data_IF_834172402457
#
_entry.id   IF_834172402457
#
_cell.length_a   1.000
_cell.length_b   1.000
_cell.length_c   1.000
_cell.angle_alpha   90.00
_cell.angle_beta   90.00
_cell.angle_gamma   90.00
#
_symmetry.space_group_name_H-M   'P 1'
#
loop_
_entity.id
_entity.type
_entity.pdbx_description
1 polymer ?
#
# COMPACT_ATOMS: atom_id res chain seq x y z
N UNK A 1 64.80 34.25 27.37
CA UNK A 1 63.91 34.77 26.80
C UNK A 1 63.67 34.92 25.22
N UNK A 2 62.92 34.01 24.27
CA UNK A 2 62.69 34.05 23.27
C UNK A 2 63.80 32.96 22.04
N UNK A 3 63.54 32.32 21.18
CA UNK A 3 62.23 31.37 20.73
C UNK A 3 62.77 31.03 19.11
N UNK A 4 62.00 29.82 19.21
CA UNK A 4 62.85 28.90 17.95
C UNK A 4 62.37 28.96 17.09
N UNK A 5 63.57 28.41 15.97
CA UNK A 5 62.86 28.09 14.51
C UNK A 5 61.71 27.71 13.89
N UNK A 6 61.26 28.37 13.01
CA UNK A 6 60.46 28.26 12.13
C UNK A 6 60.73 27.36 10.80
N UNK A 7 60.27 26.34 10.44
CA UNK A 7 59.41 25.58 9.27
C UNK A 7 58.68 25.23 9.25
N UNK A 8 57.75 25.14 8.67
CA UNK A 8 56.63 24.63 8.23
C UNK A 8 55.96 23.03 7.91
N UNK A 9 55.43 22.17 8.86
CA UNK A 9 54.99 21.30 8.55
C UNK A 9 53.57 21.23 8.16
N UNK A 10 53.79 21.18 6.56
CA UNK A 10 52.21 20.43 5.91
C UNK A 10 51.86 19.84 6.27
N UNK A 11 50.88 19.37 7.13
CA UNK A 11 49.70 18.43 7.50
C UNK A 11 48.88 18.39 6.54
N UNK A 12 48.89 17.54 5.79
CA UNK A 12 48.17 16.62 4.53
C UNK A 12 46.91 16.38 5.30
N UNK A 13 45.98 16.56 5.90
CA UNK A 13 44.74 16.21 6.36
C UNK A 13 43.86 15.44 4.74
N UNK A 14 44.77 14.80 4.60
CA UNK A 14 43.30 13.39 4.11
C UNK A 14 42.20 13.26 4.29
N UNK A 15 41.39 13.72 4.58
CA UNK A 15 39.87 13.58 4.73
C UNK A 15 39.62 12.76 3.54
N UNK A 16 39.43 11.24 4.06
CA UNK A 16 39.17 10.48 3.15
C UNK A 16 37.60 10.37 2.56
N UNK A 17 37.67 11.36 1.64
CA UNK A 17 36.03 11.67 1.04
C UNK A 17 35.72 9.75 0.97
N UNK A 18 34.92 8.65 1.88
CA UNK A 18 33.83 8.25 1.19
C UNK A 18 32.71 8.79 0.69
N UNK A 19 32.78 8.38 -0.25
CA UNK A 19 31.06 9.33 -0.74
C UNK A 19 30.46 8.24 0.18
N UNK A 20 29.73 8.81 0.72
CA UNK A 20 28.46 7.96 1.24
C UNK A 20 27.30 8.27 0.37
N UNK A 21 27.65 6.49 -0.22
CA UNK A 21 26.92 6.34 -1.97
C UNK A 21 25.31 6.00 -0.94
N UNK A 22 24.83 6.96 0.16
CA UNK A 22 23.65 7.06 0.52
C UNK A 22 22.45 7.40 -1.00
N UNK A 23 22.28 6.07 -1.46
CA UNK A 23 20.52 6.55 -2.27
C UNK A 23 20.39 7.67 -2.15
N UNK A 24 20.03 8.22 -3.29
CA UNK A 24 18.80 9.94 -3.32
C UNK A 24 17.60 9.25 -3.96
N UNK A 25 16.49 9.83 -2.78
CA UNK A 25 15.10 9.77 -2.89
C UNK A 25 15.33 10.70 -3.91
N UNK A 26 13.79 9.95 -4.82
CA UNK A 26 13.29 10.76 -6.03
C UNK A 26 12.28 10.97 -5.79
N UNK A 27 11.62 12.58 -6.16
CA UNK A 27 10.34 12.72 -6.27
C UNK A 27 10.23 14.11 -7.10
N UNK A 28 8.97 14.51 -7.19
CA UNK A 28 8.54 15.39 -8.16
C UNK A 28 8.88 16.74 -7.89
N UNK A 29 9.52 16.92 -8.92
CA UNK A 29 9.63 18.70 -8.68
C UNK A 29 8.62 19.42 -8.61
N UNK A 30 9.01 20.21 -8.36
CA UNK A 30 7.73 21.26 -8.18
C UNK A 30 7.02 22.12 -10.05
N UNK A 31 8.23 22.00 -10.44
CA UNK A 31 7.68 22.71 -11.97
C UNK A 31 6.58 21.37 -12.29
N UNK A 32 6.75 20.07 -12.21
CA UNK A 32 6.20 18.63 -12.80
C UNK A 32 5.05 18.60 -11.71
N UNK A 33 4.66 19.08 -10.37
CA UNK A 33 3.68 19.14 -9.70
C UNK A 33 1.89 18.54 -10.25
N UNK A 34 1.84 19.47 -11.49
CA UNK A 34 0.88 19.29 -12.19
C UNK A 34 0.31 18.07 -12.91
N UNK A 35 1.71 17.15 -13.28
CA UNK A 35 1.52 15.64 -13.46
C UNK A 35 0.37 15.19 -12.09
N UNK A 36 0.69 15.40 -11.17
CA UNK A 36 0.04 14.69 -10.01
C UNK A 36 -1.59 15.13 -9.33
N UNK A 37 -2.10 16.36 -10.48
CA UNK A 37 -3.70 16.43 -10.40
C UNK A 37 -4.68 15.67 -10.83
N UNK A 38 -4.26 14.34 -11.27
CA UNK A 38 -5.57 13.08 -11.37
C UNK A 38 -5.35 12.80 -10.32
N UNK A 39 -4.31 12.56 -9.68
CA UNK A 39 -4.18 11.86 -8.36
C UNK A 39 -5.05 12.29 -7.49
N UNK A 40 -4.74 14.06 -7.17
CA UNK A 40 -6.26 14.87 -6.35
C UNK A 40 -7.24 15.09 -6.51
N UNK A 41 -7.47 15.08 -7.83
CA UNK A 41 -8.79 15.00 -8.48
C UNK A 41 -9.65 14.10 -7.94
N UNK A 42 -9.10 12.56 -8.24
CA UNK A 42 -9.58 11.09 -8.03
C UNK A 42 -9.63 11.14 -6.10
N UNK A 43 -8.87 11.54 -5.69
CA UNK A 43 -8.68 11.76 -3.90
C UNK A 43 -9.89 12.62 -3.50
N UNK A 44 -10.05 13.43 -4.00
CA UNK A 44 -10.75 14.80 -3.89
C UNK A 44 -12.47 14.60 -3.78
N UNK A 45 -12.94 13.38 -4.77
CA UNK A 45 -14.19 13.50 -5.21
C UNK A 45 -14.86 12.38 -4.20
N UNK A 46 -15.60 13.06 -3.75
CA UNK A 46 -16.80 12.48 -2.31
C UNK A 46 -17.26 11.52 -2.74
N UNK A 47 -17.87 10.93 -4.54
CA UNK A 47 -18.08 10.00 -4.88
C UNK A 47 -17.42 8.97 -4.49
N UNK A 48 -16.22 8.70 -4.55
CA UNK A 48 -15.17 7.66 -4.72
C UNK A 48 -14.24 7.66 -3.18
N UNK A 49 -14.42 8.66 -2.30
CA UNK A 49 -13.97 7.94 -0.78
C UNK A 49 -14.97 7.87 0.11
N UNK A 50 -15.00 6.57 0.40
CA UNK A 50 -16.24 6.20 1.58
C UNK A 50 -14.95 5.12 2.70
N UNK A 51 -15.68 5.26 3.87
CA UNK A 51 -15.24 4.32 4.99
C UNK A 51 -13.81 4.30 5.36
N UNK A 52 -12.98 2.95 5.03
CA UNK A 52 -11.51 3.43 5.04
C UNK A 52 -10.64 3.94 3.91
N UNK A 53 -10.88 3.88 2.67
CA UNK A 53 -10.49 4.89 1.84
C UNK A 53 -10.31 6.11 2.28
N UNK A 54 -11.19 6.70 3.19
CA UNK A 54 -11.14 8.16 3.85
C UNK A 54 -9.92 8.67 4.77
N UNK A 55 -9.24 7.41 5.09
CA UNK A 55 -8.50 7.03 5.90
C UNK A 55 -7.15 7.25 5.04
N UNK A 56 -6.89 6.21 4.21
CA UNK A 56 -6.12 6.50 2.91
C UNK A 56 -5.09 7.96 2.64
N UNK A 57 -6.58 8.35 2.06
CA UNK A 57 -7.05 10.18 1.29
C UNK A 57 -6.36 11.01 2.71
N UNK A 58 -6.87 10.87 3.58
CA UNK A 58 -6.11 11.80 4.80
C UNK A 58 -4.99 11.38 5.36
N UNK A 59 -4.67 10.40 5.16
CA UNK A 59 -2.96 9.90 5.39
C UNK A 59 -1.87 10.78 4.82
N UNK A 60 -1.92 10.28 3.46
CA UNK A 60 -1.72 10.53 2.35
C UNK A 60 -1.63 12.12 1.81
N UNK A 61 -2.68 12.67 2.26
CA UNK A 61 -2.68 14.78 2.12
C UNK A 61 -1.86 14.97 3.41
N UNK A 62 -1.85 14.50 4.24
CA UNK A 62 -1.45 15.40 5.43
C UNK A 62 0.24 15.06 5.45
N UNK A 63 0.61 13.70 4.59
CA UNK A 63 2.25 13.38 5.24
C UNK A 63 2.66 14.07 3.69
N UNK A 64 2.13 14.66 2.59
CA UNK A 64 2.59 15.48 1.90
C UNK A 64 2.16 17.18 1.92
N UNK A 65 1.37 17.46 3.30
CA UNK A 65 1.58 18.70 3.65
C UNK A 65 0.51 19.65 3.11
N UNK A 66 -0.48 18.95 2.68
CA UNK A 66 -1.99 19.38 1.59
C UNK A 66 -2.89 20.23 2.91
N UNK A 67 -2.90 21.75 2.87
CA UNK A 67 -3.43 22.29 4.10
C UNK A 67 -5.37 22.34 4.46
N UNK A 68 -5.41 22.37 2.31
CA UNK A 68 -6.66 22.32 2.62
C UNK A 68 -7.52 22.25 3.69
N UNK A 69 -8.55 22.86 4.53
CA UNK A 69 -8.99 22.42 5.15
C UNK A 69 -10.90 22.26 4.82
N UNK A 70 -11.23 22.95 4.06
CA UNK A 70 -12.41 22.24 3.33
C UNK A 70 -12.27 21.26 2.91
N UNK A 71 -11.24 20.23 2.46
CA UNK A 71 -10.82 18.73 2.14
C UNK A 71 -10.74 17.84 3.27
N UNK A 72 -9.84 18.39 4.17
CA UNK A 72 -9.15 17.41 5.37
C UNK A 72 -10.26 17.78 6.36
N UNK A 73 -10.87 18.11 6.56
CA UNK A 73 -12.13 18.27 8.02
C UNK A 73 -13.07 17.53 7.43
N UNK A 74 -13.85 17.45 6.54
CA UNK A 74 -14.39 16.27 6.43
C UNK A 74 -14.37 15.08 6.12
N UNK A 75 -13.19 14.94 5.65
CA UNK A 75 -12.32 13.34 5.43
C UNK A 75 -12.13 12.96 7.08
N UNK A 76 -11.46 13.92 7.76
CA UNK A 76 -11.77 13.49 8.98
C UNK A 76 -12.96 12.70 9.78
N UNK A 77 -13.48 14.09 9.73
CA UNK A 77 -15.27 13.59 10.29
C UNK A 77 -15.99 12.32 9.49
N UNK A 78 -15.17 12.05 8.25
CA UNK A 78 -15.53 10.77 7.93
C UNK A 78 -15.13 9.40 8.52
N UNK A 79 -13.49 9.64 8.88
CA UNK A 79 -12.89 8.40 9.48
C UNK A 79 -12.80 8.16 10.82
N UNK A 80 -13.68 9.21 11.66
CA UNK A 80 -14.06 9.02 12.83
C UNK A 80 -15.42 8.71 13.17
N UNK A 81 -16.23 9.12 12.21
CA UNK A 81 -17.83 8.21 11.70
C UNK A 81 -17.55 6.86 11.78
N UNK A 82 -16.46 6.68 10.91
CA UNK A 82 -16.09 5.06 10.25
C UNK A 82 -15.87 4.37 11.37
N UNK A 83 -15.17 4.77 11.90
CA UNK A 83 -14.75 3.75 13.20
C UNK A 83 -15.95 4.19 14.30
N UNK A 84 -16.48 4.88 14.56
CA UNK A 84 -17.30 4.61 15.39
C UNK A 84 -19.27 3.45 14.93
N UNK A 85 -18.69 3.61 13.58
CA UNK A 85 -19.75 2.93 13.01
C UNK A 85 -19.38 1.35 12.82
N UNK A 86 -18.03 1.20 12.39
CA UNK A 86 -17.83 -0.39 12.51
C UNK A 86 -17.29 -0.78 14.01
N UNK A 87 -16.47 -0.14 14.88
CA UNK A 87 -16.26 -0.64 16.31
C UNK A 87 -15.08 -1.63 16.27
N UNK A 88 -15.32 -2.73 16.82
CA UNK A 88 -14.85 -3.56 17.21
C UNK A 88 -14.72 -4.79 15.69
N UNK A 89 -15.57 -4.20 14.45
CA UNK A 89 -15.19 -4.96 13.28
C UNK A 89 -14.39 -4.60 12.91
N UNK A 90 -13.61 -3.77 12.62
CA UNK A 90 -12.34 -3.00 12.56
C UNK A 90 -11.63 -4.19 12.13
N UNK A 91 -10.53 -4.65 11.52
CA UNK A 91 -9.88 -5.34 10.98
C UNK A 91 -8.08 -4.18 11.90
N UNK A 92 -7.44 -5.30 12.02
CA UNK A 92 -5.78 -4.88 12.74
C UNK A 92 -4.88 -3.90 11.35
N UNK A 93 -5.40 -4.14 10.31
CA UNK A 93 -4.60 -3.30 9.36
C UNK A 93 -5.53 -1.91 9.29
N UNK A 94 -7.09 -2.03 9.26
CA UNK A 94 -8.05 -1.25 9.17
C UNK A 94 -7.52 0.29 10.36
N UNK A 95 -7.52 -0.29 11.75
CA UNK A 95 -7.55 0.16 12.48
C UNK A 95 -6.58 1.08 12.75
N UNK A 96 -4.88 0.30 12.44
CA UNK A 96 -3.61 1.15 11.87
C UNK A 96 -3.23 1.91 11.41
N UNK A 97 -4.85 2.26 9.79
CA UNK A 97 -4.60 2.80 9.34
C UNK A 97 -5.57 4.14 9.81
N UNK A 98 -6.39 3.95 10.34
CA UNK A 98 -7.17 4.89 10.82
C UNK A 98 -5.93 6.01 11.87
N UNK A 99 -5.38 4.86 12.74
CA UNK A 99 -4.51 5.71 13.89
C UNK A 99 -3.29 6.34 13.03
N UNK A 100 -2.58 5.76 11.98
CA UNK A 100 -1.91 6.62 10.78
C UNK A 100 -1.96 7.94 10.46
N UNK A 101 -3.59 7.61 10.22
CA UNK A 101 -4.09 8.53 9.31
C UNK A 101 -4.58 10.18 10.33
N UNK A 102 -4.68 9.52 11.34
CA UNK A 102 -5.32 10.86 12.77
C UNK A 102 -4.47 11.25 13.24
N UNK A 103 -3.53 10.92 13.51
CA UNK A 103 -1.87 10.98 14.29
C UNK A 103 -0.46 11.40 13.32
N UNK A 104 -1.00 11.40 11.90
CA UNK A 104 -0.03 11.80 10.94
C UNK A 104 0.94 12.87 11.27
N UNK A 105 0.43 14.28 11.69
CA UNK A 105 0.99 15.16 12.15
C UNK A 105 0.30 15.87 13.01
N UNK A 106 0.45 16.72 13.81
CA UNK A 106 0.18 17.18 15.16
C UNK A 106 -1.21 18.30 14.89
N UNK A 107 -2.44 17.94 15.03
CA UNK A 107 -3.54 18.26 14.74
C UNK A 107 -4.21 17.72 16.26
N UNK A 108 -6.13 18.16 16.23
CA UNK A 108 -6.54 18.29 17.22
C UNK A 108 -7.24 16.83 17.21
N UNK A 109 -7.45 15.75 15.84
CA UNK A 109 -7.60 14.71 15.91
C UNK A 109 -6.76 13.68 16.52
N UNK A 110 -5.99 13.91 16.99
CA UNK A 110 -4.57 12.78 17.75
C UNK A 110 -5.55 12.72 19.01
N UNK A 111 -6.47 13.72 19.50
CA UNK A 111 -7.37 13.61 20.98
C UNK A 111 -8.30 12.27 20.38
N UNK A 112 -8.76 11.79 19.43
CA UNK A 112 -9.71 11.39 19.31
C UNK A 112 -9.24 9.71 19.43
N UNK A 113 -7.98 9.37 19.24
CA UNK A 113 -7.03 8.49 19.07
C UNK A 113 -6.86 7.92 20.37
N UNK A 114 -6.41 8.40 21.56
CA UNK A 114 -6.45 8.56 23.11
C UNK A 114 -7.81 8.52 23.81
N UNK A 115 -8.78 9.52 23.58
CA UNK A 115 -10.22 9.22 24.24
C UNK A 115 -10.59 7.60 23.44
N UNK A 116 -10.72 7.34 22.28
CA UNK A 116 -10.98 6.02 22.12
C UNK A 116 -10.38 4.75 21.98
N UNK A 117 -9.53 4.87 22.72
CA UNK A 117 -8.45 3.88 23.33
C UNK A 117 -8.06 2.99 22.08
N UNK A 118 -7.51 4.24 20.69
CA UNK A 118 -7.49 3.15 19.74
C UNK A 118 -6.13 2.63 19.88
N UNK A 119 -5.29 3.12 20.11
CA UNK A 119 -4.18 2.11 20.34
C UNK A 119 -4.24 0.88 21.01
N UNK A 120 -5.18 1.23 22.61
CA UNK A 120 -5.13 -0.31 23.04
C UNK A 120 -6.35 -1.44 22.10
N UNK A 121 -6.92 -0.81 21.37
CA UNK A 121 -7.33 -1.91 20.74
C UNK A 121 -6.60 -2.21 19.58
N UNK A 122 -5.62 -1.56 18.86
CA UNK A 122 -4.95 -1.93 18.18
C UNK A 122 -3.71 -3.52 18.77
N UNK A 123 -3.80 -2.80 19.72
CA UNK A 123 -2.68 -4.10 20.77
C UNK A 123 -3.53 -5.49 20.76
N UNK A 124 -4.66 -5.09 21.26
CA UNK A 124 -5.11 -6.55 21.35
C UNK A 124 -5.73 -7.17 20.18
N UNK A 125 -6.15 -5.96 19.09
CA UNK A 125 -6.18 -7.04 17.68
C UNK A 125 -4.72 -7.60 16.95
N UNK A 126 -3.68 -6.76 16.95
CA UNK A 126 -2.28 -7.79 16.80
C UNK A 126 -2.22 -8.52 17.84
N UNK A 127 -2.72 -8.83 18.98
CA UNK A 127 -2.36 -10.19 19.35
C UNK A 127 -3.40 -11.26 18.85
N UNK A 128 -4.45 -10.67 18.77
CA UNK A 128 -5.50 -11.76 17.75
C UNK A 128 -5.05 -12.35 16.86
N UNK A 129 -4.11 -11.19 15.51
CA UNK A 129 -3.59 -11.81 14.70
C UNK A 129 -2.58 -12.96 14.72
N UNK A 130 -1.74 -12.76 16.48
CA UNK A 130 -0.74 -13.77 16.35
C UNK A 130 -1.70 -14.53 17.00
N UNK A 131 -2.55 -14.97 17.50
CA UNK A 131 -2.94 -16.28 17.95
C UNK A 131 -3.56 -17.03 17.21
N UNK A 132 -4.55 -16.28 16.23
CA UNK A 132 -4.92 -17.11 14.99
C UNK A 132 -3.83 -17.68 13.82
N UNK A 133 -2.68 -16.73 14.25
CA UNK A 133 -1.83 -17.87 13.60
C UNK A 133 -1.08 -18.79 14.59
N UNK A 134 -1.37 -18.81 15.42
CA UNK A 134 -0.88 -20.35 16.71
C UNK A 134 -1.88 -21.28 16.50
N UNK A 135 -3.19 -20.92 16.06
CA UNK A 135 -4.06 -21.92 16.14
C UNK A 135 -4.13 -22.60 14.45
N UNK A 136 -4.09 -21.81 13.73
CA UNK A 136 -4.13 -21.74 12.17
C UNK A 136 -2.85 -22.32 11.31
N UNK A 137 -2.00 -22.72 11.89
CA UNK A 137 -0.80 -23.00 10.87
C UNK A 137 -0.17 -21.73 10.88
N UNK A 138 0.07 -20.99 11.49
CA UNK A 138 0.86 -19.57 11.02
C UNK A 138 -0.20 -18.73 10.02
N UNK A 139 -1.28 -19.07 9.74
CA UNK A 139 -2.26 -17.95 8.95
C UNK A 139 -2.74 -16.64 10.06
N UNK A 140 -2.92 -15.51 9.69
CA UNK A 140 -3.15 -14.69 10.28
C UNK A 140 -4.93 -14.48 10.07
N UNK A 141 -5.36 -13.59 11.14
CA UNK A 141 -7.34 -13.01 10.67
C UNK A 141 -6.62 -12.71 9.13
N UNK A 142 -5.73 -11.58 9.36
CA UNK A 142 -5.73 -10.57 8.09
C UNK A 142 -4.81 -11.25 7.03
N UNK A 143 -3.41 -10.66 7.34
CA UNK A 143 -2.16 -10.47 6.09
C UNK A 143 -1.28 -10.21 6.53
N UNK A 144 0.01 -10.62 6.38
CA UNK A 144 1.24 -9.99 6.80
C UNK A 144 1.42 -7.94 6.49
N UNK A 145 0.26 -7.88 5.40
CA UNK A 145 0.05 -6.48 4.87
C UNK A 145 -0.06 -6.02 6.23
N UNK A 146 -1.41 -6.40 6.63
CA UNK A 146 -1.81 -5.73 7.96
C UNK A 146 -1.29 -5.72 8.87
N UNK A 147 -1.00 -6.85 9.27
CA UNK A 147 0.14 -7.17 10.01
C UNK A 147 1.26 -6.01 10.83
N UNK A 148 1.70 -5.94 9.43
CA UNK A 148 2.87 -5.11 9.01
C UNK A 148 2.53 -3.74 10.12
N UNK A 149 1.51 -3.51 8.74
CA UNK A 149 0.58 -1.49 9.08
C UNK A 149 0.58 -1.70 11.02
N UNK A 150 0.00 -3.04 11.59
CA UNK A 150 -0.10 -2.62 13.04
C UNK A 150 1.10 -2.57 13.47
N UNK A 151 1.97 -3.15 13.33
CA UNK A 151 3.43 -3.23 14.14
C UNK A 151 3.69 -1.99 13.54
N UNK A 152 3.65 -1.27 12.56
CA UNK A 152 4.10 0.25 12.46
C UNK A 152 3.65 1.05 12.88
N UNK A 153 2.26 1.19 12.95
CA UNK A 153 1.45 1.95 13.56
C UNK A 153 1.46 2.02 15.07
N UNK A 154 1.80 0.92 16.07
CA UNK A 154 2.39 0.51 17.18
C UNK A 154 3.79 0.90 17.48
N UNK A 155 4.52 0.58 16.53
CA UNK A 155 6.08 1.35 17.27
C UNK A 155 6.04 2.81 16.96
N UNK A 156 5.34 3.79 15.77
CA UNK A 156 5.64 5.11 15.63
C UNK A 156 4.26 5.87 16.89
N UNK A 157 3.33 5.18 17.27
CA UNK A 157 2.93 5.91 18.76
C UNK A 157 3.03 5.29 19.96
N UNK A 158 4.05 4.50 20.00
CA UNK A 158 4.68 4.57 21.12
C UNK A 158 3.97 3.21 21.89
N UNK A 159 3.11 2.59 21.17
CA UNK A 159 2.05 1.50 21.86
C UNK A 159 2.72 0.43 22.09
N UNK A 160 1.96 -0.68 22.46
CA UNK A 160 2.92 -1.96 23.22
C UNK A 160 2.83 -3.23 22.19
N UNK A 161 4.15 -3.44 21.60
CA UNK A 161 4.43 -5.22 21.29
C UNK A 161 5.95 -5.78 21.36
N UNK A 162 5.30 -6.46 21.11
CA UNK A 162 6.99 -7.83 21.38
C UNK A 162 7.93 -7.56 20.17
N UNK A 163 9.46 -7.28 20.54
CA UNK A 163 10.00 -7.07 19.46
C UNK A 163 10.81 -8.47 19.01
N UNK A 164 10.81 -9.59 20.24
CA UNK A 164 11.22 -10.80 19.99
C UNK A 164 10.57 -11.45 18.86
N UNK A 165 9.03 -11.14 19.51
CA UNK A 165 7.61 -11.60 18.55
C UNK A 165 7.80 -11.23 17.15
N UNK A 166 8.40 -9.71 16.84
CA UNK A 166 8.12 -8.58 15.83
C UNK A 166 9.23 -9.82 15.17
N UNK A 167 10.59 -9.68 15.54
CA UNK A 167 11.79 -10.45 14.98
C UNK A 167 11.29 -11.62 14.44
N UNK A 168 10.80 -12.59 15.41
CA UNK A 168 10.29 -14.04 14.89
C UNK A 168 9.52 -13.98 13.59
N UNK A 169 8.03 -13.24 13.89
CA UNK A 169 6.61 -13.09 12.96
C UNK A 169 7.60 -13.41 11.46
N UNK A 170 8.42 -11.51 11.38
CA UNK A 170 8.84 -11.17 10.13
C UNK A 170 10.12 -11.80 9.30
N UNK A 171 10.18 -13.09 9.80
CA UNK A 171 11.04 -13.38 8.94
C UNK A 171 10.65 -13.98 7.23
N UNK A 172 12.06 -13.28 6.66
CA UNK A 172 11.99 -13.22 4.92
C UNK A 172 11.23 -14.09 4.23
N UNK A 173 11.38 -15.66 4.95
CA UNK A 173 11.01 -16.78 4.79
C UNK A 173 10.05 -17.33 4.98
N UNK A 174 9.18 -16.54 5.97
CA UNK A 174 7.41 -16.66 6.06
C UNK A 174 6.67 -17.00 5.15
N UNK A 175 5.87 -17.72 4.96
CA UNK A 175 5.02 -18.23 3.77
C UNK A 175 4.00 -17.35 3.69
N UNK A 176 3.59 -16.49 4.63
CA UNK A 176 2.70 -15.21 4.46
C UNK A 176 3.38 -13.95 3.24
N UNK A 177 4.48 -13.94 3.23
CA UNK A 177 5.13 -13.01 2.30
C UNK A 177 5.01 -13.49 0.70
N UNK A 178 4.24 -14.81 0.42
CA UNK A 178 3.92 -15.21 -0.58
C UNK A 178 2.70 -15.45 -1.40
N UNK A 179 2.17 -15.66 -2.32
CA UNK A 179 1.21 -15.55 -2.98
C UNK A 179 1.08 -16.20 -4.62
N UNK A 180 0.93 -17.32 -4.70
CA UNK A 180 1.19 -18.74 -5.73
C UNK A 180 2.90 -18.88 -5.56
N UNK A 181 3.72 -18.84 -4.36
CA UNK A 181 5.12 -19.26 -4.49
C UNK A 181 5.87 -17.43 -4.99
N UNK A 182 4.85 -16.93 -4.91
CA UNK A 182 5.51 -15.64 -6.00
C UNK A 182 5.86 -14.43 -5.14
N UNK A 183 6.79 -13.69 -4.37
CA UNK A 183 6.75 -12.94 -3.92
C UNK A 183 5.53 -11.44 -3.82
N UNK A 184 5.43 -11.32 -2.62
CA UNK A 184 3.87 -10.09 -2.76
C UNK A 184 4.99 -8.92 -1.94
N UNK A 185 5.29 -8.06 -3.14
CA UNK A 185 5.87 -6.34 -3.02
C UNK A 185 5.32 -5.62 -2.32
N UNK A 186 3.82 -5.50 -1.81
CA UNK A 186 3.52 -5.11 -1.33
C UNK A 186 3.66 -5.82 0.58
N UNK A 187 3.60 -6.40 0.68
CA UNK A 187 3.63 -7.28 1.85
C UNK A 187 5.27 -7.11 2.69
N UNK A 188 6.13 -7.11 1.62
CA UNK A 188 7.64 -6.86 2.02
C UNK A 188 7.91 -5.83 2.21
N UNK A 189 7.01 -4.85 1.60
CA UNK A 189 7.91 -3.25 1.60
C UNK A 189 7.16 -3.19 3.38
N UNK A 190 5.69 -3.31 3.05
CA UNK A 190 5.35 -2.72 4.19
C UNK A 190 5.96 -3.06 5.73
N UNK A 191 6.23 -4.14 5.57
CA UNK A 191 7.07 -5.08 6.68
C UNK A 191 8.25 -4.08 6.86
N UNK A 192 9.04 -3.80 5.99
CA UNK A 192 10.81 -3.22 5.83
C UNK A 192 10.07 -1.99 6.66
N UNK A 193 9.16 -1.06 6.46
CA UNK A 193 8.79 -0.44 6.74
C UNK A 193 8.45 -0.06 8.24
N UNK A 194 7.54 -1.41 8.91
CA UNK A 194 7.12 -1.90 9.94
C UNK A 194 9.07 -1.72 10.78
N UNK A 195 9.66 -3.04 10.66
CA UNK A 195 10.84 -3.74 10.85
C UNK A 195 11.67 -1.98 11.15
N UNK A 196 11.61 -1.23 10.15
CA UNK A 196 12.70 -0.24 10.23
C UNK A 196 12.35 0.83 11.21
N UNK A 197 10.99 1.17 11.99
CA UNK A 197 10.60 1.49 12.50
C UNK A 197 10.91 0.95 13.88
N UNK A 198 10.82 -0.19 14.21
CA UNK A 198 11.46 -1.14 15.22
C UNK A 198 12.91 -0.62 15.33
N UNK A 199 13.24 -1.24 14.51
CA UNK A 199 14.70 -0.93 14.74
C UNK A 199 15.25 0.34 15.40
N UNK A 200 14.75 1.71 14.68
CA UNK A 200 15.01 2.81 15.28
C UNK A 200 14.81 3.19 16.32
N UNK A 201 13.35 2.53 17.20
CA UNK A 201 13.15 2.42 18.33
C UNK A 201 13.59 1.74 19.44
N UNK A 202 14.61 0.49 18.62
CA UNK A 202 15.64 -0.43 19.41
C UNK A 202 16.53 0.40 19.95
N UNK A 203 17.47 1.14 18.68
CA UNK A 203 18.51 1.93 18.83
C UNK A 203 18.41 3.00 19.03
N UNK A 204 17.34 3.69 19.97
CA UNK A 204 16.56 4.76 20.62
C UNK A 204 16.08 4.65 22.46
N UNK A 205 17.15 3.11 22.20
CA UNK A 205 16.92 3.04 23.59
C UNK A 205 15.48 2.86 24.08
N UNK A 206 14.27 3.28 22.91
CA UNK A 206 12.58 3.02 23.65
C UNK A 206 12.32 1.47 24.06
N UNK A 207 12.73 0.56 23.88
CA UNK A 207 12.33 -0.75 23.92
C UNK A 207 13.68 -1.36 24.97
N UNK A 208 13.67 -2.45 25.90
CA UNK A 208 14.80 -2.91 26.36
C UNK A 208 15.43 -3.61 25.54
N UNK A 209 16.48 -3.51 25.27
CA UNK A 209 17.40 -4.30 24.11
C UNK A 209 17.62 -5.79 24.30
N UNK A 210 17.16 -6.61 23.22
CA UNK A 210 18.12 -7.60 23.05
C UNK A 210 19.12 -7.25 21.60
N UNK A 211 20.28 -7.11 21.54
CA UNK A 211 21.13 -7.17 20.80
C UNK A 211 21.04 -7.72 19.87
N UNK A 212 20.09 -9.48 19.70
CA UNK A 212 19.82 -10.70 19.03
C UNK A 212 18.81 -9.97 18.49
N UNK A 213 17.79 -9.63 19.36
CA UNK A 213 16.72 -8.99 17.90
C UNK A 213 17.11 -7.99 16.86
N UNK A 214 17.94 -6.99 17.01
CA UNK A 214 18.48 -5.88 16.61
C UNK A 214 18.75 -5.98 15.01
N UNK A 215 20.21 -7.45 15.63
CA UNK A 215 20.48 -7.89 14.47
C UNK A 215 19.74 -8.86 13.41
N UNK A 216 18.70 -9.67 14.14
CA UNK A 216 17.48 -10.08 13.24
C UNK A 216 16.96 -9.05 12.16
N UNK A 217 16.16 -8.08 12.96
CA UNK A 217 15.65 -7.44 12.28
C UNK A 217 16.27 -6.75 11.00
N UNK A 218 17.41 -6.09 11.42
CA UNK A 218 18.65 -6.05 10.09
C UNK A 218 18.95 -6.58 9.18
N UNK A 219 19.02 -7.89 9.55
CA UNK A 219 19.02 -9.28 8.08
C UNK A 219 17.70 -9.39 7.80
N UNK A 220 16.68 -9.05 8.54
CA UNK A 220 15.37 -9.28 7.28
C UNK A 220 15.37 -8.29 6.88
N UNK A 221 15.40 -7.21 7.30
CA UNK A 221 15.23 -5.71 6.48
C UNK A 221 15.99 -5.76 4.95
N UNK A 222 17.31 -6.19 5.31
CA UNK A 222 18.30 -6.60 4.37
C UNK A 222 17.71 -7.38 3.23
N UNK A 223 17.21 -8.70 3.62
CA UNK A 223 16.67 -9.94 2.94
C UNK A 223 14.95 -9.44 1.87
N UNK A 224 14.59 -8.67 2.87
CA UNK A 224 13.27 -8.46 1.97
C UNK A 224 13.51 -7.24 1.36
N UNK A 225 14.43 -6.54 1.77
CA UNK A 225 14.98 -5.10 0.49
C UNK A 225 15.34 -6.19 -0.84
N UNK A 226 16.06 -7.22 -1.05
CA UNK A 226 16.71 -7.84 -2.25
C UNK A 226 15.48 -8.72 -2.69
N UNK A 227 14.48 -9.09 -2.51
CA UNK A 227 13.46 -9.33 -2.50
C UNK A 227 12.45 -8.64 -3.24
N UNK A 228 12.49 -7.42 -2.96
CA UNK A 228 11.65 -6.15 -3.25
C UNK A 228 12.60 -5.92 -5.14
N UNK A 229 13.91 -5.94 -4.16
CA UNK A 229 14.45 -5.31 -5.67
C UNK A 229 14.55 -6.36 -6.82
N UNK A 230 14.36 -7.61 -6.62
CA UNK A 230 14.21 -8.64 -7.53
C UNK A 230 13.46 -8.96 -8.07
N UNK A 231 12.15 -8.01 -8.02
CA UNK A 231 10.98 -7.51 -8.77
C UNK A 231 10.43 -6.46 -9.39
N UNK A 232 11.58 -6.06 -9.08
CA UNK A 232 11.87 -4.97 -10.48
C UNK A 232 11.95 -5.04 -11.72
N UNK A 233 10.75 -4.41 -12.71
CA UNK A 233 10.68 -4.65 -14.05
C UNK A 233 11.61 -4.08 -14.96
N UNK A 234 11.82 -3.89 -15.86
CA UNK A 234 12.74 -3.53 -17.19
C UNK A 234 12.85 -1.97 -17.17
N UNK A 235 10.86 -1.55 -17.27
CA UNK A 235 10.30 -0.35 -17.44
C UNK A 235 10.84 0.73 -16.00
N UNK A 236 11.37 -0.30 -14.68
CA UNK A 236 11.59 0.71 -13.64
C UNK A 236 10.36 0.12 -12.62
N UNK A 237 9.26 -0.44 -13.02
CA UNK A 237 8.64 -0.84 -12.11
C UNK A 237 8.81 -1.74 -10.77
N UNK A 238 8.14 -1.94 -9.58
CA UNK A 238 8.96 -3.07 -8.76
C UNK A 238 7.33 -3.89 -8.53
N UNK A 239 7.28 -4.65 -8.76
CA UNK A 239 6.30 -5.94 -9.06
C UNK A 239 5.15 -5.59 -9.57
N UNK A 240 4.14 -4.27 -9.38
CA UNK A 240 3.42 -4.04 -10.43
C UNK A 240 2.97 -2.67 -10.27
N UNK A 241 2.46 -1.74 -11.14
CA UNK A 241 2.04 -0.41 -11.03
C UNK A 241 1.43 -0.39 -9.58
N UNK A 242 0.67 -0.48 -8.95
CA UNK A 242 0.19 -0.63 -7.38
C UNK A 242 1.04 -0.58 -6.43
N UNK A 243 1.86 -1.95 -6.53
CA UNK A 243 3.02 -1.95 -5.82
C UNK A 243 4.21 -1.22 -5.52
N UNK A 244 4.52 -0.46 -6.81
CA UNK A 244 5.73 0.30 -6.87
C UNK A 244 5.72 1.66 -5.79
N UNK A 245 4.59 2.00 -5.41
CA UNK A 245 4.25 3.19 -4.51
C UNK A 245 5.10 2.90 -3.28
N UNK A 246 4.29 1.62 -2.71
CA UNK A 246 4.69 1.31 -1.40
C UNK A 246 6.51 0.60 -0.93
N UNK A 247 6.54 -0.07 -2.40
CA UNK A 247 7.80 -0.21 -2.78
C UNK A 247 8.78 0.62 -2.30
N UNK A 248 8.85 1.85 -3.44
CA UNK A 248 9.51 2.68 -3.23
C UNK A 248 9.87 3.26 -1.60
N UNK A 249 8.66 3.40 -0.89
CA UNK A 249 9.19 3.42 0.38
C UNK A 249 10.04 2.91 1.14
N UNK A 250 9.63 1.75 1.06
CA UNK A 250 10.72 0.81 1.86
C UNK A 250 12.00 0.76 0.93
N UNK A 251 12.21 1.23 0.08
CA UNK A 251 13.72 1.43 -0.50
C UNK A 251 14.41 2.66 -0.12
N UNK A 252 13.38 4.02 0.11
CA UNK A 252 13.39 5.17 0.45
C UNK A 252 14.05 4.97 2.29
N UNK A 253 13.42 4.17 2.78
CA UNK A 253 14.11 3.79 4.41
C UNK A 253 15.39 3.16 4.43
N UNK A 254 15.64 2.31 3.06
CA UNK A 254 16.58 0.65 3.49
C UNK A 254 18.11 1.19 2.44
N UNK A 255 18.68 2.49 2.03
CA UNK A 255 19.40 2.72 1.07
C UNK A 255 20.83 1.88 1.81
N UNK A 256 20.88 2.09 3.02
CA UNK A 256 21.98 0.83 3.84
C UNK A 256 22.19 -0.62 3.07
N UNK A 257 21.22 -0.99 2.36
CA UNK A 257 20.81 -2.55 2.01
C UNK A 257 21.07 -2.45 0.23
N UNK A 258 20.98 -1.44 -0.36
CA UNK A 258 21.54 -1.45 -2.17
C UNK A 258 22.57 -0.70 -2.39
N UNK A 259 22.61 -0.56 -3.43
CA UNK A 259 23.67 0.49 -4.00
C UNK A 259 22.66 1.04 -5.20
N UNK A 260 23.13 2.59 -5.60
CA UNK A 260 22.39 3.21 -6.42
C UNK A 260 22.20 2.14 -7.78
N UNK A 261 23.39 1.38 -8.09
CA UNK A 261 22.98 0.69 -9.49
C UNK A 261 22.16 -0.28 -8.98
N UNK A 262 21.59 -0.74 -8.35
CA UNK A 262 20.35 -1.98 -8.41
C UNK A 262 19.12 -0.74 -8.73
N UNK A 263 18.79 0.00 -8.60
CA UNK A 263 18.04 0.58 -8.21
C UNK A 263 18.08 2.07 -9.24
N UNK A 264 17.05 2.80 -10.08
CA UNK A 264 17.14 3.78 -10.95
C UNK A 264 15.81 4.20 -10.29
N UNK A 265 15.61 4.94 -9.44
CA UNK A 265 14.84 5.46 -9.03
C UNK A 265 14.02 6.47 -9.69
N UNK A 266 14.69 7.48 -10.76
CA UNK A 266 14.35 8.64 -11.16
C UNK A 266 13.19 7.49 -12.57
N UNK A 267 13.90 6.72 -13.12
CA UNK A 267 13.51 5.54 -13.89
C UNK A 267 12.20 5.45 -13.63
N UNK A 268 11.72 4.86 -12.23
CA UNK A 268 10.28 4.30 -11.28
C UNK A 268 9.43 5.71 -11.51
N UNK A 269 10.33 6.70 -11.23
CA UNK A 269 9.62 7.92 -10.83
C UNK A 269 8.79 8.53 -12.07
N UNK A 270 9.50 8.34 -13.28
CA UNK A 270 8.80 8.79 -15.02
C UNK A 270 8.11 8.04 -15.13
N UNK A 271 8.29 6.30 -14.82
CA UNK A 271 7.19 5.07 -15.45
C UNK A 271 5.88 5.45 -14.74
N UNK A 272 5.78 5.58 -13.26
CA UNK A 272 4.75 5.66 -12.72
C UNK A 272 3.63 6.84 -12.92
N UNK A 273 4.45 7.96 -13.52
CA UNK A 273 3.93 9.78 -13.94
C UNK A 273 3.42 9.14 -15.52
N UNK A 274 4.07 8.37 -16.00
CA UNK A 274 3.43 7.70 -17.18
C UNK A 274 1.63 7.20 -17.35
N UNK A 275 1.64 6.41 -15.93
CA UNK A 275 1.10 5.17 -15.81
C UNK A 275 -0.47 6.20 -15.42
N UNK A 276 0.06 7.23 -14.10
CA UNK A 276 -0.58 8.20 -14.13
C UNK A 276 -1.56 9.31 -15.02
N UNK A 277 -0.86 9.55 -15.95
CA UNK A 277 -1.13 10.09 -16.98
C UNK A 277 -2.08 9.44 -18.08
N UNK A 278 -1.90 8.02 -17.82
CA UNK A 278 -3.17 6.79 -18.45
C UNK A 278 -4.23 6.91 -18.03
N UNK A 279 -4.30 7.10 -16.84
CA UNK A 279 -5.25 6.82 -15.50
C UNK A 279 -5.44 5.65 -15.20
N UNK A 280 -4.83 5.17 -14.90
CA UNK A 280 -4.08 3.70 -14.13
C UNK A 280 -5.19 3.84 -12.62
N UNK A 281 -4.53 4.95 -11.92
CA UNK A 281 -4.89 5.13 -10.57
C UNK A 281 -6.37 5.80 -10.11
N UNK A 282 -7.70 5.02 -10.96
CA UNK A 282 -9.27 5.48 -10.96
C UNK A 282 -9.55 5.22 -9.54
N UNK A 283 -8.49 4.19 -8.05
CA UNK A 283 -9.14 4.49 -6.84
C UNK A 283 -8.67 4.95 -6.09
N UNK A 284 -9.36 6.15 -5.16
CA UNK A 284 -8.58 6.21 -3.99
C UNK A 284 -7.97 6.07 -3.02
N UNK A 285 -8.03 5.01 -2.89
CA UNK A 285 -6.79 4.28 -2.01
C UNK A 285 -5.17 3.87 -2.82
N UNK A 286 -5.37 3.57 -3.87
CA UNK A 286 -4.40 3.55 -4.91
C UNK A 286 -4.01 5.21 -5.21
N UNK A 287 -4.32 5.67 -5.58
CA UNK A 287 -4.19 7.07 -5.72
C UNK A 287 -3.34 7.88 -4.47
N UNK A 288 -3.74 7.58 -3.24
CA UNK A 288 -3.50 8.48 -1.65
C UNK A 288 -1.75 7.18 -1.89
N UNK A 289 -1.66 6.09 -2.12
CA UNK A 289 -1.15 5.31 -1.64
C UNK A 289 0.53 5.35 -2.30
N UNK A 290 0.29 5.58 -3.51
CA UNK A 290 1.16 6.27 -4.71
C UNK A 290 1.62 7.81 -4.52
N UNK A 291 0.76 8.61 -4.43
CA UNK A 291 0.82 10.39 -3.82
C UNK A 291 1.83 10.72 -3.37
N UNK A 292 1.86 9.61 -1.87
CA UNK A 292 2.96 10.04 -0.36
C UNK A 292 4.15 9.70 -1.27
N UNK A 293 4.59 9.02 -1.69
CA UNK A 293 6.18 8.33 -2.12
C UNK A 293 6.21 9.27 -3.71
N UNK A 294 5.76 9.82 -4.09
CA UNK A 294 5.84 10.92 -5.67
C UNK A 294 6.36 12.03 -5.16
N UNK A 295 6.09 12.57 -3.93
CA UNK A 295 6.27 13.46 -2.97
C UNK A 295 7.72 13.29 -1.85
N UNK A 296 8.48 12.35 -2.31
CA UNK A 296 9.56 11.78 -1.60
C UNK A 296 9.42 11.50 0.47
N UNK A 297 7.82 11.29 0.39
CA UNK A 297 7.24 10.80 1.86
C UNK A 297 7.33 9.09 2.12
N UNK A 298 7.72 8.67 2.96
CA UNK A 298 6.73 7.33 3.75
C UNK A 298 6.08 7.37 4.98
N UNK A 299 5.41 6.32 5.12
CA UNK A 299 4.79 6.19 6.34
C UNK A 299 5.60 6.05 7.69
N UNK A 300 6.68 6.59 7.07
CA UNK A 300 7.82 6.59 8.47
C UNK A 300 8.17 8.06 9.06
N UNK A 301 7.22 9.19 8.14
CA UNK A 301 7.12 10.41 8.32
C UNK A 301 5.98 10.68 9.04
N UNK A 302 5.31 9.79 9.58
CA UNK A 302 4.15 10.13 10.50
C UNK A 302 4.77 10.36 12.01
N UNK A 303 4.61 12.24 11.90
CA UNK A 303 4.78 12.28 13.19
C UNK A 303 3.73 13.41 13.93
N UNK A 304 3.20 12.70 15.01
CA UNK A 304 2.60 13.64 15.82
C UNK A 304 3.09 14.79 16.72
N UNK A 305 4.21 15.30 16.73
CA UNK A 305 4.99 16.04 17.06
C UNK A 305 5.11 17.52 15.95
N UNK A 306 5.28 17.53 14.92
CA UNK A 306 5.44 18.24 14.01
C UNK A 306 4.31 18.84 13.47
N UNK A 307 4.23 20.23 13.11
CA UNK A 307 3.14 20.74 12.38
C UNK A 307 3.25 19.74 10.83
N UNK A 308 1.43 20.21 10.51
CA UNK A 308 1.48 19.92 9.03
C UNK A 308 1.60 20.43 8.04
N UNK A 309 2.11 21.82 8.15
CA UNK A 309 2.35 22.79 7.18
C UNK A 309 3.49 22.19 6.63
N UNK A 310 4.39 21.42 6.96
CA UNK A 310 5.49 21.24 5.95
C UNK A 310 5.32 20.43 4.81
N UNK A 311 4.75 21.08 3.65
CA UNK A 311 4.86 19.96 2.36
C UNK A 311 3.65 21.44 1.37
N UNK A 312 3.06 20.77 0.80
CA UNK A 312 2.37 21.46 -0.92
C UNK A 312 1.75 22.66 -0.26
N UNK A 313 1.21 22.56 0.38
CA UNK A 313 0.43 23.72 1.01
C UNK A 313 -1.30 24.03 0.34
N UNK A 314 -1.26 25.36 -0.04
CA UNK A 314 -2.86 25.47 -0.48
C UNK A 314 -2.63 25.24 -2.18
N UNK A 315 -2.31 23.69 -2.78
CA UNK A 315 -2.07 23.06 -3.96
C UNK A 315 -3.66 23.31 -4.76
N UNK A 316 -3.65 24.48 -5.72
CA UNK A 316 -4.98 24.64 -6.07
C UNK A 316 -4.93 23.12 -7.09
N UNK A 317 -6.41 22.15 -6.27
CA UNK A 317 -6.72 20.97 -6.74
C UNK A 317 -7.68 21.45 -8.14
N UNK A 318 -7.69 21.75 -9.68
CA UNK A 318 -8.18 21.80 -10.64
C UNK A 318 -9.70 21.60 -10.31
N UNK A 319 -10.72 22.15 -10.46
CA UNK A 319 -12.16 21.26 -10.50
C UNK A 319 -12.13 21.13 -11.72
N UNK A 320 -12.27 19.54 -11.86
CA UNK A 320 -11.89 19.12 -13.50
C UNK A 320 -13.76 19.06 -13.11
N UNK A 321 -14.24 19.52 -14.26
CA UNK A 321 -15.30 19.30 -14.67
C UNK A 321 -15.26 17.91 -15.30
N UNK A 322 -16.14 17.08 -15.71
CA UNK A 322 -16.09 15.95 -16.64
C UNK A 322 -15.92 16.38 -17.80
N UNK A 323 -14.70 16.40 -18.51
CA UNK A 323 -15.01 16.63 -20.10
C UNK A 323 -15.91 15.50 -20.50
N UNK A 324 -16.60 16.44 -21.05
CA UNK A 324 -18.06 15.67 -21.72
C UNK A 324 -17.52 15.49 -22.99
N UNK A 325 -16.26 14.73 -23.03
CA UNK A 325 -16.12 13.64 -24.60
C UNK A 325 -17.79 13.46 -24.87
N UNK A 326 -17.20 13.60 -26.57
CA UNK A 326 -18.34 13.37 -27.28
C UNK A 326 -18.33 12.39 -27.71
N UNK A 327 -19.46 11.56 -26.82
CA UNK A 327 -19.91 10.13 -27.22
C UNK A 327 -19.14 9.35 -28.07
N UNK A 328 -18.06 8.81 -28.87
CA UNK A 328 -17.63 8.08 -30.37
C UNK A 328 -18.80 7.25 -30.42
N UNK A 329 -19.58 6.88 -31.30
CA UNK A 329 -20.31 6.40 -32.23
C UNK A 329 -21.02 5.42 -31.51
N UNK A 330 -21.99 4.74 -31.50
CA UNK A 330 -23.17 3.66 -31.34
C UNK A 330 -22.37 2.79 -30.35
N UNK A 331 -22.75 2.22 -29.04
CA UNK A 331 -22.11 1.59 -28.44
C UNK A 331 -21.54 0.15 -28.92
N UNK A 332 -20.22 -0.18 -29.23
CA UNK A 332 -19.74 -1.19 -29.82
C UNK A 332 -20.14 -2.26 -28.93
N UNK A 333 -20.82 -3.85 -28.69
CA UNK A 333 -20.70 -4.30 -27.95
C UNK A 333 -19.52 -5.16 -28.50
N UNK A 334 -18.72 -6.22 -27.29
CA UNK A 334 -17.63 -6.24 -27.72
C UNK A 334 -18.47 -8.01 -26.71
N UNK A 335 -17.51 -9.34 -27.70
CA UNK A 335 -17.53 -10.75 -27.23
C UNK A 335 -16.36 -11.33 -26.10
N UNK A 336 -16.33 -11.87 -25.09
CA UNK A 336 -15.47 -12.29 -24.42
C UNK A 336 -15.95 -14.17 -23.98
N UNK A 337 -14.46 -14.41 -23.85
CA UNK A 337 -14.78 -15.64 -23.34
C UNK A 337 -14.91 -16.17 -21.69
N UNK A 338 -15.46 -16.13 -20.71
CA UNK A 338 -15.40 -16.25 -19.84
C UNK A 338 -15.88 -17.37 -19.03
N UNK A 339 -14.70 -18.41 -18.27
CA UNK A 339 -14.40 -19.34 -17.35
C UNK A 339 -14.67 -19.12 -15.92
N UNK A 340 -15.32 -19.82 -15.09
CA UNK A 340 -15.08 -20.33 -13.84
C UNK A 340 -14.19 -21.88 -13.45
N UNK A 341 -13.21 -21.74 -12.77
CA UNK A 341 -12.94 -23.08 -12.99
C UNK A 341 -12.46 -23.20 -11.44
N UNK A 342 -12.67 -24.31 -11.06
CA UNK A 342 -12.46 -24.78 -9.54
C UNK A 342 -11.72 -26.32 -9.70
N UNK A 343 -12.62 -27.43 -10.19
CA UNK A 343 -11.88 -28.38 -10.63
C UNK A 343 -12.32 -28.81 -12.31
N UNK A 344 -13.32 -28.90 -12.49
CA UNK A 344 -13.85 -28.56 -13.66
C UNK A 344 -14.06 -26.83 -14.70
N UNK A 345 -13.83 -26.77 -15.58
CA UNK A 345 -14.04 -25.94 -15.93
C UNK A 345 -15.53 -25.44 -16.83
N UNK A 346 -15.74 -24.52 -16.27
CA UNK A 346 -17.21 -23.73 -17.18
C UNK A 346 -16.84 -22.70 -17.99
N UNK A 347 -17.61 -22.70 -19.25
CA UNK A 347 -17.26 -21.62 -20.11
C UNK A 347 -18.16 -20.89 -20.76
N UNK A 348 -18.27 -19.90 -21.00
CA UNK A 348 -19.35 -18.90 -21.33
C UNK A 348 -19.03 -17.87 -22.55
N UNK A 349 -19.40 -17.80 -23.90
CA UNK A 349 -19.16 -16.47 -24.68
C UNK A 349 -20.32 -15.52 -23.57
N UNK A 350 -19.87 -14.29 -23.63
CA UNK A 350 -20.49 -13.02 -22.94
C UNK A 350 -20.67 -11.84 -24.02
N UNK A 351 -21.46 -11.05 -23.70
CA UNK A 351 -21.41 -10.14 -24.82
C UNK A 351 -21.95 -8.79 -23.79
N UNK A 352 -21.13 -7.77 -23.72
CA UNK A 352 -21.24 -6.69 -22.85
C UNK A 352 -21.13 -5.37 -23.92
N UNK A 353 -21.59 -4.06 -23.19
CA UNK A 353 -20.58 -3.05 -24.23
C UNK A 353 -19.18 -2.59 -24.38
N UNK A 354 -18.55 -1.87 -25.33
CA UNK A 354 -17.38 -1.49 -25.25
C UNK A 354 -17.28 -0.88 -23.98
N UNK A 355 -16.52 -0.68 -22.82
CA UNK A 355 -16.19 -0.03 -21.82
C UNK A 355 -16.30 -0.45 -20.71
N UNK A 356 -16.86 -1.88 -20.52
CA UNK A 356 -17.52 -2.67 -19.53
C UNK A 356 -16.39 -3.22 -18.75
N UNK A 357 -16.59 -3.25 -17.30
CA UNK A 357 -15.13 -3.92 -16.33
C UNK A 357 -15.74 -5.51 -16.38
N UNK A 358 -14.92 -5.90 -15.37
CA UNK A 358 -15.04 -7.91 -15.79
C UNK A 358 -16.45 -8.34 -14.31
N UNK A 359 -16.52 -6.98 -13.58
CA UNK A 359 -17.97 -7.36 -13.00
C UNK A 359 -19.49 -7.56 -14.18
N UNK A 360 -19.21 -6.65 -14.86
CA UNK A 360 -20.36 -6.96 -15.79
C UNK A 360 -20.04 -7.82 -16.36
N UNK A 361 -19.56 -8.55 -16.49
CA UNK A 361 -19.04 -9.79 -17.67
C UNK A 361 -19.76 -10.71 -16.71
N UNK A 362 -19.21 -11.07 -15.08
CA UNK A 362 -20.20 -11.77 -14.48
C UNK A 362 -21.10 -11.76 -13.94
N UNK A 363 -22.00 -10.48 -14.08
CA UNK A 363 -23.23 -10.50 -14.19
C UNK A 363 -24.11 -10.76 -14.90
N UNK A 364 -23.23 -10.62 -16.38
CA UNK A 364 -24.10 -11.11 -17.58
C UNK A 364 -24.06 -13.12 -17.49
N UNK A 365 -22.66 -13.34 -17.13
CA UNK A 365 -22.53 -14.91 -17.03
C UNK A 365 -23.69 -14.99 -15.61
N UNK A 366 -23.83 -14.55 -14.94
CA UNK A 366 -24.77 -14.87 -13.56
C UNK A 366 -26.42 -15.57 -14.66
N UNK A 367 -26.75 -14.12 -15.31
CA UNK A 367 -28.08 -14.43 -15.75
C UNK A 367 -28.46 -15.50 -16.66
N UNK A 368 -27.04 -15.66 -17.12
CA UNK A 368 -27.46 -17.13 -18.15
C UNK A 368 -27.64 -18.42 -17.64
N UNK A 369 -26.48 -18.53 -16.52
CA UNK A 369 -27.12 -19.35 -15.71
C UNK A 369 -26.02 -19.36 -13.67
N UNK A 370 -27.65 -18.66 -13.59
CA UNK A 370 -26.90 -18.60 -11.95
C UNK A 370 -26.28 -20.03 -10.98
N UNK A 371 -26.61 -21.25 -11.00
CA UNK A 371 -25.94 -22.25 -10.82
C UNK A 371 -24.45 -22.43 -10.83
N UNK A 372 -24.01 -22.11 -12.32
CA UNK A 372 -22.71 -21.73 -12.48
C UNK A 372 -21.77 -20.76 -12.43
N UNK A 373 -22.68 -19.63 -12.80
CA UNK A 373 -21.82 -18.18 -12.48
C UNK A 373 -22.17 -17.57 -11.48
N UNK A 374 -23.29 -17.88 -10.28
CA UNK A 374 -23.46 -17.40 -9.42
C UNK A 374 -22.39 -17.38 -8.59
N UNK A 375 -22.27 -16.05 -8.07
CA UNK A 375 -20.75 -15.52 -6.93
C UNK A 375 -21.77 -14.56 -6.18
N UNK A 376 -20.88 -14.60 -4.79
CA UNK A 376 -21.26 -13.43 -4.16
C UNK A 376 -19.96 -12.00 -4.19
N UNK A 377 -20.43 -11.12 -3.89
CA UNK A 377 -19.36 -9.89 -3.79
C UNK A 377 -19.38 -9.54 -2.14
N UNK A 378 -18.17 -9.03 -1.35
CA UNK A 378 -18.26 -7.94 -0.32
C UNK A 378 -17.14 -6.72 -0.90
N UNK A 379 -17.75 -5.53 -0.48
CA UNK A 379 -17.66 -4.15 -0.49
C UNK A 379 -16.13 -3.96 0.31
N UNK A 380 -14.98 -3.68 -0.20
CA UNK A 380 -14.02 -3.37 0.28
C UNK A 380 -13.49 -1.66 0.01
N UNK A 381 -12.30 -1.23 0.32
CA UNK A 381 -11.87 -0.40 -0.15
C UNK A 381 -10.92 -0.05 -1.07
N UNK A 382 -11.09 -1.26 -1.74
CA UNK A 382 -9.95 -1.05 -3.25
C UNK A 382 -11.30 -1.72 -4.32
N UNK A 383 -12.94 -1.51 -3.82
CA UNK A 383 -14.11 -2.33 -4.39
C UNK A 383 -14.66 -3.40 -4.02
N UNK A 384 -15.38 -4.31 -5.39
CA UNK A 384 -15.80 -5.34 -5.03
C UNK A 384 -15.20 -6.22 -4.98
N UNK A 385 -15.03 -7.30 -4.02
CA UNK A 385 -14.25 -8.53 -4.12
C UNK A 385 -14.92 -9.62 -3.67
N UNK A 386 -14.66 -10.49 -4.43
CA UNK A 386 -15.15 -11.84 -4.90
C UNK A 386 -14.88 -12.46 -3.94
N UNK A 387 -16.15 -12.44 -3.41
CA UNK A 387 -16.09 -14.03 -1.64
C UNK A 387 -16.61 -15.38 -2.06
N UNK A 388 -17.48 -15.47 -3.15
CA UNK A 388 -17.61 -16.61 -3.32
C UNK A 388 -18.15 -16.90 -4.80
N UNK A 389 -17.99 -18.18 -5.60
CA UNK A 389 -18.68 -18.47 -6.44
C UNK A 389 -18.88 -19.99 -6.84
N UNK A 390 -20.44 -20.33 -7.05
CA UNK A 390 -21.05 -21.41 -6.93
C UNK A 390 -21.17 -21.37 -5.50
N UNK A 391 -21.33 -20.88 -4.17
CA UNK A 391 -21.12 -20.74 -2.99
C UNK A 391 -20.10 -21.29 -2.17
N UNK A 392 -18.94 -21.83 -3.00
CA UNK A 392 -17.65 -21.91 -2.47
C UNK A 392 -16.64 -20.51 -2.15
N UNK A 393 -17.11 -20.44 -0.95
CA UNK A 393 -16.29 -19.46 0.15
C UNK A 393 -15.05 -19.59 -0.19
N UNK A 394 -13.88 -18.31 -0.47
CA UNK A 394 -12.72 -18.17 -0.23
C UNK A 394 -12.31 -18.07 1.70
N UNK A 395 -11.48 -18.69 2.18
CA UNK A 395 -11.26 -18.92 3.72
C UNK A 395 -10.06 -18.59 3.42
N UNK A 396 -9.51 -17.76 4.61
CA UNK A 396 -7.95 -17.24 5.02
C UNK A 396 -7.36 -17.99 6.11
N UNK A 397 -8.10 -18.99 6.88
CA UNK A 397 -7.36 -20.27 7.56
C UNK A 397 -6.71 -21.30 6.39
N UNK A 398 -7.71 -21.60 5.33
CA UNK A 398 -7.60 -22.47 4.60
C UNK A 398 -6.80 -21.83 3.37
N UNK A 399 -6.04 -21.05 3.69
CA UNK A 399 -5.18 -20.17 2.49
C UNK A 399 -5.44 -20.42 0.80
N UNK A 400 -7.11 -19.98 0.95
CA UNK A 400 -7.99 -20.39 -0.55
C UNK A 400 -8.92 -19.09 -0.73
N UNK A 401 -8.74 -18.56 -2.36
CA UNK A 401 -9.40 -17.47 -2.77
C UNK A 401 -9.83 -17.45 -4.10
N UNK A 402 -10.52 -16.35 -4.26
CA UNK A 402 -10.65 -16.44 -6.41
C UNK A 402 -10.03 -15.29 -7.24
N UNK A 403 -9.38 -16.03 -7.72
CA UNK A 403 -8.18 -15.33 -8.59
C UNK A 403 -8.75 -15.05 -9.73
N UNK A 404 -8.14 -13.78 -10.26
CA UNK A 404 -9.16 -13.51 -11.73
C UNK A 404 -7.86 -13.29 -12.43
N UNK A 405 -8.17 -13.71 -13.86
CA UNK A 405 -6.96 -13.48 -14.38
C UNK A 405 -7.57 -13.37 -15.95
N UNK A 406 -6.86 -12.91 -17.21
CA UNK A 406 -7.19 -12.88 -18.32
C UNK A 406 -6.13 -12.94 -19.42
N UNK A 407 -6.54 -14.34 -20.38
CA UNK A 407 -5.67 -15.03 -21.52
C UNK A 407 -4.68 -15.90 -20.40
N UNK A 408 -5.25 -16.14 -19.33
CA UNK A 408 -4.00 -16.84 -18.44
C UNK A 408 -3.09 -16.26 -17.65
N UNK A 409 -3.34 -15.00 -17.52
CA UNK A 409 -2.50 -13.86 -16.83
C UNK A 409 -2.83 -13.26 -15.68
N UNK A 410 -2.77 -13.68 -14.60
CA UNK A 410 -3.33 -13.07 -13.26
C UNK A 410 -3.23 -11.28 -13.36
N UNK A 411 -4.50 -10.77 -13.13
CA UNK A 411 -4.85 -9.54 -12.92
C UNK A 411 -4.26 -8.47 -11.96
N UNK A 412 -3.58 -7.07 -12.07
CA UNK A 412 -3.41 -6.47 -11.19
C UNK A 412 -4.78 -5.44 -10.57
N UNK A 413 -5.54 -5.60 -11.15
CA UNK A 413 -6.88 -5.19 -10.91
C UNK A 413 -8.12 -5.82 -10.48
N UNK A 414 -9.07 -5.06 -9.72
CA UNK A 414 -10.26 -6.00 -9.34
C UNK A 414 -11.42 -6.49 -10.16
N UNK A 415 -12.44 -6.98 -10.02
CA UNK A 415 -13.45 -7.04 -11.40
C UNK A 415 -14.11 -5.92 -11.57
N UNK A 416 -14.01 -4.70 -10.36
CA UNK A 416 -14.81 -3.40 -10.59
C UNK A 416 -14.11 -2.48 -11.17
N UNK A 417 -12.65 -2.38 -11.38
CA UNK A 417 -11.78 -1.89 -12.00
C UNK A 417 -11.05 -2.24 -13.83
N UNK A 418 -10.93 -3.91 -13.83
CA UNK A 418 -10.78 -4.07 -14.79
C UNK A 418 -11.63 -4.10 -16.26
N UNK A 419 -11.17 -2.89 -16.94
CA UNK A 419 -11.89 -2.88 -18.29
C UNK A 419 -11.94 -4.09 -19.22
N UNK A 420 -12.58 -4.82 -19.64
CA UNK A 420 -12.54 -5.82 -20.71
C UNK A 420 -12.32 -5.66 -22.31
N UNK A 421 -11.42 -6.40 -22.88
CA UNK A 421 -11.32 -6.15 -24.53
C UNK A 421 -11.77 -7.03 -25.24
N UNK A 422 -12.41 -6.81 -26.53
CA UNK A 422 -12.83 -7.70 -27.04
C UNK A 422 -11.96 -8.82 -27.25
N UNK A 423 -12.37 -10.23 -27.32
CA UNK A 423 -11.56 -11.53 -27.69
C UNK A 423 -11.25 -12.22 -26.22
N UNK A 424 -11.56 -11.57 -25.30
CA UNK A 424 -10.41 -11.55 -23.88
C UNK A 424 -10.79 -13.05 -23.35
N UNK A 425 -9.83 -13.73 -23.29
CA UNK A 425 -10.32 -15.14 -22.49
C UNK A 425 -10.54 -14.88 -20.62
N UNK A 426 -11.49 -14.57 -19.73
CA UNK A 426 -11.59 -14.09 -19.19
C UNK A 426 -11.63 -15.44 -17.87
N UNK A 427 -11.46 -15.24 -16.68
CA UNK A 427 -11.20 -16.82 -15.59
C UNK A 427 -11.05 -16.08 -14.22
N UNK A 428 -12.33 -17.12 -13.53
CA UNK A 428 -12.10 -16.66 -12.26
C UNK A 428 -11.65 -17.95 -11.75
N UNK A 429 -10.65 -18.26 -10.90
CA UNK A 429 -10.10 -19.34 -10.79
C UNK A 429 -9.88 -19.83 -8.93
N UNK A 430 -10.82 -20.59 -8.98
CA UNK A 430 -10.27 -21.44 -7.33
C UNK A 430 -8.79 -21.52 -7.28
N UNK A 431 -8.59 -20.79 -5.94
CA UNK A 431 -6.98 -20.46 -6.07
C UNK A 431 -6.75 -20.81 -4.50
N UNK A 432 -5.38 -21.61 -4.37
CA UNK A 432 -5.03 -21.24 -2.72
C UNK A 432 -3.40 -20.27 -3.13
N UNK A 433 -2.81 -19.82 -1.67
CA UNK A 433 -1.64 -18.54 -1.61
C UNK A 433 -0.16 -19.78 -1.98
#
# INVERSE_FOLDING_TARGET
>A
MGQSHLLPILGLLFFSLIPNQLCKICEVSEENYFRLHPLLSIMTNSKYTTGTQSADVLLSLRLVGIQNQTLIQPLSQQVKKYVGRKGSNLSSGQLALITLALGACRTADEIFIYENHLLGHLENKLQAEIENMKAHDGSPLTNYYQLGLGVLALCLFRGQYSTSQVAELFAPENKNYYFHGQFTVDTGAMAVLALTCVKRGLINGQTKTDKKDLRSIDDHIQSLVKKILSEKKENGLIGNTFSTGTAMQALFVSSDHYKESEWNCQQTLDTILKEISQGAFTLPAAAAQVLTTLMGKTYLDVDKDFSCASGLGNFNIPSHEPDTTTPPNSPTNISVHYSVKISEIYSTTITVPSGSVFLDVMEEARKKNETVFGFTVEQSSWGPYITSVQGLKANNNDRTYWELLSNGRSLSQGVGNYVVHNGEGLEVRWSKY
#
